data_IF_092206454475
#
_entry.id   IF_092206454475
#
_cell.length_a   1.000
_cell.length_b   1.000
_cell.length_c   1.000
_cell.angle_alpha   90.00
_cell.angle_beta   90.00
_cell.angle_gamma   90.00
#
_symmetry.space_group_name_H-M   'P 1'
#
loop_
_entity.id
_entity.type
_entity.pdbx_description
1 polymer ?
#
# COMPACT_ATOMS: atom_id res chain seq x y z
N UNK A 1 -31.39 -4.91 -20.94
CA UNK A 1 -29.98 -5.28 -21.47
C UNK A 1 -29.32 -4.86 -20.65
N UNK A 2 -29.67 -4.46 -19.02
CA UNK A 2 -28.60 -3.82 -18.38
C UNK A 2 -27.52 -4.55 -17.27
N UNK A 3 -28.22 -6.35 -17.75
CA UNK A 3 -27.72 -7.24 -16.78
C UNK A 3 -26.44 -7.20 -17.61
N UNK A 4 -25.97 -7.73 -18.75
CA UNK A 4 -25.15 -7.60 -19.60
C UNK A 4 -24.02 -7.16 -18.95
N UNK A 5 -24.05 -5.49 -18.96
CA UNK A 5 -23.32 -4.67 -18.55
C UNK A 5 -22.54 -5.00 -16.64
N UNK A 6 -23.60 -5.23 -16.38
CA UNK A 6 -22.82 -5.53 -15.02
C UNK A 6 -22.34 -7.44 -14.86
N UNK A 7 -22.66 -8.35 -15.39
CA UNK A 7 -21.67 -9.16 -15.91
C UNK A 7 -20.39 -9.13 -16.65
N UNK A 8 -20.65 -8.13 -17.62
CA UNK A 8 -18.67 -7.78 -18.39
C UNK A 8 -18.53 -6.76 -16.81
N UNK A 9 -19.00 -6.33 -16.04
CA UNK A 9 -17.88 -5.65 -14.93
C UNK A 9 -17.52 -6.75 -14.19
N UNK A 10 -18.16 -7.77 -13.77
CA UNK A 10 -18.30 -8.67 -12.74
C UNK A 10 -17.44 -9.60 -13.47
N UNK A 11 -17.27 -10.20 -14.49
CA UNK A 11 -16.43 -10.95 -15.65
C UNK A 11 -15.26 -10.31 -15.58
N UNK A 12 -15.03 -8.61 -15.76
CA UNK A 12 -13.96 -7.98 -15.74
C UNK A 12 -13.35 -7.83 -14.74
N UNK A 13 -13.87 -7.80 -14.09
CA UNK A 13 -13.39 -7.77 -12.30
C UNK A 13 -13.00 -9.33 -11.91
N UNK A 14 -13.33 -9.91 -12.11
CA UNK A 14 -12.90 -11.26 -12.35
C UNK A 14 -11.44 -11.85 -12.94
N UNK A 15 -11.52 -11.60 -14.28
CA UNK A 15 -10.91 -11.30 -15.19
C UNK A 15 -9.26 -10.33 -14.48
N UNK A 16 -9.46 -9.22 -14.15
CA UNK A 16 -8.40 -8.23 -13.43
C UNK A 16 -8.10 -8.60 -12.31
N UNK A 17 -8.59 -9.57 -11.21
CA UNK A 17 -8.31 -10.11 -10.26
C UNK A 17 -7.35 -11.39 -11.02
N UNK A 18 -7.47 -12.30 -11.96
CA UNK A 18 -6.73 -13.02 -12.53
C UNK A 18 -5.23 -12.29 -13.25
N UNK A 19 -5.46 -11.15 -13.89
CA UNK A 19 -4.34 -10.58 -14.14
C UNK A 19 -3.14 -10.04 -13.62
N UNK A 20 -3.75 -9.60 -11.98
CA UNK A 20 -2.85 -9.46 -10.89
C UNK A 20 -1.71 -10.37 -10.99
N UNK A 21 -0.77 -10.93 -11.18
CA UNK A 21 0.15 -11.59 -11.37
C UNK A 21 0.34 -12.98 -10.41
N UNK A 22 -0.47 -13.49 -11.04
CA UNK A 22 -0.71 -15.15 -9.93
C UNK A 22 1.28 -15.68 -9.24
N UNK A 23 1.90 -14.85 -9.23
CA UNK A 23 3.74 -14.77 -9.13
C UNK A 23 4.05 -14.14 -7.71
N UNK A 24 2.95 -13.49 -7.42
CA UNK A 24 3.03 -12.70 -5.68
C UNK A 24 2.91 -14.40 -5.24
N UNK A 25 3.71 -14.89 -4.68
CA UNK A 25 3.69 -16.04 -3.69
C UNK A 25 3.10 -16.33 -2.68
N UNK A 26 1.73 -16.99 -3.04
CA UNK A 26 0.83 -17.21 -2.07
C UNK A 26 1.71 -18.46 -1.11
N UNK A 27 3.10 -18.59 -1.34
CA UNK A 27 3.89 -19.15 -0.74
C UNK A 27 3.80 -19.07 0.68
N UNK A 28 3.97 -17.60 0.92
CA UNK A 28 3.73 -16.77 1.96
C UNK A 28 2.55 -16.56 3.34
N UNK A 29 1.77 -17.07 2.58
CA UNK A 29 0.33 -17.11 3.28
C UNK A 29 0.13 -18.34 4.33
N UNK A 30 0.63 -19.15 4.16
CA UNK A 30 0.28 -20.31 4.92
C UNK A 30 1.50 -20.57 6.09
N UNK A 31 2.55 -19.78 5.86
CA UNK A 31 3.53 -20.22 6.84
C UNK A 31 3.54 -19.40 8.29
N UNK A 32 2.91 -18.14 8.48
CA UNK A 32 2.73 -17.38 9.60
C UNK A 32 1.69 -17.04 10.28
N UNK A 33 1.33 -17.62 11.05
CA UNK A 33 -0.03 -17.06 11.82
C UNK A 33 0.68 -16.57 13.11
N UNK A 34 1.82 -15.78 12.46
CA UNK A 34 2.43 -15.15 13.32
C UNK A 34 1.45 -13.38 13.56
N UNK A 35 1.38 -12.88 14.58
CA UNK A 35 0.67 -11.65 14.79
C UNK A 35 0.90 -10.58 13.61
N UNK A 36 -0.02 -10.66 12.49
CA UNK A 36 -0.31 -9.65 11.54
C UNK A 36 0.14 -8.20 12.05
N UNK A 37 0.45 -7.81 11.50
CA UNK A 37 0.75 -6.08 11.95
C UNK A 37 -0.45 -5.68 11.87
N UNK A 38 -0.84 -4.81 12.69
CA UNK A 38 -2.32 -4.12 12.72
C UNK A 38 -2.67 -2.95 11.32
N UNK A 39 -1.70 -2.66 10.84
CA UNK A 39 -1.32 -1.86 10.06
C UNK A 39 -1.81 -2.49 8.28
N UNK A 40 -1.40 -3.61 8.43
CA UNK A 40 -2.11 -4.24 7.09
C UNK A 40 -3.05 -4.68 7.06
N UNK A 41 -3.87 -5.55 8.11
CA UNK A 41 -4.76 -5.76 8.25
C UNK A 41 -5.96 -4.28 8.12
N UNK A 42 -5.80 -3.50 8.80
CA UNK A 42 -6.47 -1.66 8.64
C UNK A 42 -6.38 -1.19 7.01
N UNK A 43 -5.33 -0.94 6.34
CA UNK A 43 -4.69 -1.42 5.04
C UNK A 43 -5.90 -2.13 4.19
N UNK A 44 -6.23 -3.27 4.34
CA UNK A 44 -6.66 -4.31 3.62
C UNK A 44 -8.89 -3.82 3.61
N UNK A 45 -8.79 -3.33 4.91
CA UNK A 45 -10.26 -3.24 5.61
C UNK A 45 -10.61 -1.99 4.67
N UNK A 46 -9.31 -0.89 4.90
CA UNK A 46 -9.56 0.36 4.04
C UNK A 46 -9.83 -0.06 2.49
N UNK A 47 -9.22 -1.02 2.18
CA UNK A 47 -8.92 -1.20 0.35
C UNK A 47 -10.48 -1.73 0.05
N UNK A 48 -11.09 -2.98 0.78
CA UNK A 48 -12.22 -3.53 0.43
C UNK A 48 -12.83 -2.47 0.70
N UNK A 49 -13.01 -1.57 1.62
CA UNK A 49 -14.62 -0.31 1.94
C UNK A 49 -14.49 0.49 0.60
N UNK A 50 -13.49 1.23 0.70
CA UNK A 50 -13.27 1.94 -0.59
C UNK A 50 -13.61 1.49 -1.69
N UNK A 51 -13.09 0.17 -2.27
CA UNK A 51 -13.73 -0.47 -3.51
C UNK A 51 -14.83 -0.77 -3.40
N UNK A 52 -15.89 -0.76 -2.57
CA UNK A 52 -17.26 -1.43 -2.39
C UNK A 52 -18.01 -0.23 -2.64
N UNK A 53 -17.23 1.24 -1.99
CA UNK A 53 -18.06 2.13 -1.97
C UNK A 53 -17.75 2.54 -3.86
N UNK A 54 -16.63 2.22 -4.07
CA UNK A 54 -16.37 2.59 -5.62
C UNK A 54 -17.44 1.85 -6.38
N UNK A 55 -17.79 0.71 -6.38
CA UNK A 55 -18.50 -0.16 -7.34
C UNK A 55 -19.91 0.35 -7.02
N UNK A 56 -20.59 0.42 -6.05
CA UNK A 56 -21.71 1.19 -5.75
C UNK A 56 -21.77 2.77 -6.49
N UNK A 57 -21.24 3.11 -5.90
CA UNK A 57 -20.74 4.60 -7.24
C UNK A 57 -21.35 4.42 -8.65
N UNK A 58 -20.14 3.66 -8.86
CA UNK A 58 -20.07 3.14 -10.77
C UNK A 58 -21.83 2.53 -11.15
N UNK A 59 -22.29 1.51 -10.08
CA UNK A 59 -23.58 0.73 -10.02
C UNK A 59 -24.77 1.89 -10.57
N UNK A 60 -24.83 2.73 -9.38
CA UNK A 60 -25.64 4.32 -9.36
C UNK A 60 -25.67 5.03 -11.01
N UNK A 61 -24.40 5.64 -11.16
CA UNK A 61 -23.97 5.93 -12.35
C UNK A 61 -24.90 5.27 -13.44
N UNK A 62 -24.79 3.64 -13.93
CA UNK A 62 -25.10 3.41 -14.80
C UNK A 62 -26.83 3.12 -14.95
N UNK A 63 -27.63 3.48 -13.45
CA UNK A 63 -28.57 3.75 -13.67
C UNK A 63 -29.53 2.05 -13.55
N UNK A 64 -28.51 1.27 -13.60
CA UNK A 64 -29.26 -0.27 -13.95
C UNK A 64 -30.03 -1.15 -12.71
N UNK A 65 -30.17 -0.50 -11.99
CA UNK A 65 -31.05 -1.05 -10.70
C UNK A 65 -31.81 0.01 -9.89
N UNK A 66 -33.29 -0.01 -9.69
CA UNK A 66 -33.76 0.59 -8.90
C UNK A 66 -34.00 0.59 -7.42
N UNK A 67 -33.14 -0.27 -6.88
CA UNK A 67 -32.69 -0.38 -5.36
C UNK A 67 -31.71 0.15 -4.81
N UNK A 68 -31.13 0.75 -5.77
CA UNK A 68 -29.57 1.74 -5.36
C UNK A 68 -30.23 3.18 -5.33
N UNK A 69 -31.49 3.29 -5.71
CA UNK A 69 -31.90 5.43 -5.09
C UNK A 69 -33.00 4.98 -3.81
N UNK A 70 -32.94 3.93 -3.60
CA UNK A 70 -33.62 3.66 -1.84
C UNK A 70 -32.35 4.04 -0.94
N UNK A 71 -31.24 2.99 -0.85
CA UNK A 71 -30.16 3.72 -0.28
C UNK A 71 -29.47 4.38 -0.54
N UNK A 72 -29.51 5.27 -1.57
CA UNK A 72 -29.00 6.51 -1.62
C UNK A 72 -29.76 7.64 -1.08
N UNK A 73 -30.86 7.82 -1.10
CA UNK A 73 -31.49 8.73 -0.37
C UNK A 73 -31.86 8.13 1.33
N UNK A 74 -31.72 6.88 2.04
CA UNK A 74 -31.63 7.04 3.47
C UNK A 74 -29.83 7.48 3.32
N UNK A 75 -28.98 7.29 3.28
CA UNK A 75 -27.50 7.57 2.60
C UNK A 75 -27.27 9.07 3.15
N UNK A 76 -28.47 9.99 2.05
CA UNK A 76 -28.32 11.29 2.08
C UNK A 76 -28.95 12.42 2.88
N UNK A 77 -29.97 11.19 3.36
CA UNK A 77 -31.00 11.68 4.65
C UNK A 77 -29.92 11.94 5.97
N UNK A 78 -29.76 10.99 6.21
CA UNK A 78 -28.30 10.64 7.28
C UNK A 78 -27.30 12.04 7.58
N UNK A 79 -27.00 12.31 6.31
CA UNK A 79 -25.78 13.03 5.71
C UNK A 79 -26.41 14.45 5.94
N UNK A 80 -27.36 15.08 5.82
CA UNK A 80 -28.16 15.81 5.36
C UNK A 80 -27.92 16.75 4.26
N UNK A 81 -27.01 16.38 3.66
CA UNK A 81 -26.63 16.90 2.23
C UNK A 81 -27.71 17.38 1.24
N UNK A 82 -27.80 18.53 1.05
CA UNK A 82 -28.98 18.77 -0.33
C UNK A 82 -28.17 19.08 -1.66
N UNK A 83 -27.66 17.76 -1.48
CA UNK A 83 -26.97 17.93 -2.88
C UNK A 83 -27.21 17.17 -4.04
N UNK A 84 -27.27 18.27 -5.67
CA UNK A 84 -28.21 17.16 -6.48
C UNK A 84 -27.31 16.18 -6.61
N UNK A 85 -28.21 14.80 -6.61
CA UNK A 85 -28.14 13.75 -6.95
C UNK A 85 -26.69 13.19 -7.81
N UNK A 86 -26.55 14.04 -9.19
CA UNK A 86 -25.80 13.69 -9.83
C UNK A 86 -23.95 13.65 -9.21
N UNK A 87 -24.14 14.75 -8.25
CA UNK A 87 -23.21 15.33 -7.41
C UNK A 87 -22.71 14.12 -6.43
N UNK A 88 -23.57 13.76 -5.93
CA UNK A 88 -23.72 12.77 -4.55
C UNK A 88 -23.07 11.05 -5.65
N UNK A 89 -23.11 10.84 -6.71
CA UNK A 89 -22.80 9.85 -7.34
C UNK A 89 -20.85 9.55 -8.02
N UNK A 90 -21.11 11.27 -8.35
CA UNK A 90 -19.63 11.43 -8.38
C UNK A 90 -18.52 11.45 -7.28
N UNK A 91 -19.25 12.45 -6.25
CA UNK A 91 -18.70 12.14 -4.90
C UNK A 91 -18.18 10.97 -4.56
N UNK A 92 -19.46 10.09 -4.52
CA UNK A 92 -18.87 8.68 -3.83
C UNK A 92 -17.64 7.80 -4.68
N UNK A 93 -18.05 7.76 -5.89
CA UNK A 93 -16.66 7.08 -6.94
C UNK A 93 -15.44 7.96 -6.71
N UNK A 94 -15.43 9.24 -6.63
CA UNK A 94 -14.30 10.02 -6.12
C UNK A 94 -13.50 9.24 -4.95
N UNK A 95 -14.70 9.59 -4.38
CA UNK A 95 -14.35 9.16 -2.35
C UNK A 95 -13.81 7.86 -2.31
N UNK A 96 -14.58 6.99 -2.78
CA UNK A 96 -14.60 5.48 -2.36
C UNK A 96 -13.32 5.22 -3.39
N UNK A 97 -12.70 5.89 -4.59
CA UNK A 97 -11.74 5.10 -5.47
C UNK A 97 -10.22 5.90 -4.41
N UNK A 98 -10.73 7.01 -4.36
CA UNK A 98 -9.36 7.62 -3.49
C UNK A 98 -9.24 6.95 -2.22
N UNK A 99 -9.99 5.99 -1.59
CA UNK A 99 -9.82 5.51 0.20
C UNK A 99 -9.46 3.94 -0.46
N UNK A 100 -9.92 3.47 -1.65
CA UNK A 100 -9.20 2.13 -1.86
C UNK A 100 -7.39 2.34 -2.62
N UNK A 101 -6.99 3.36 -3.08
CA UNK A 101 -6.00 3.86 -3.38
C UNK A 101 -5.30 3.48 -2.22
N UNK A 102 -5.56 4.72 -1.77
CA UNK A 102 -4.62 4.54 0.23
C UNK A 102 -4.68 3.55 0.86
N UNK A 103 -6.14 2.75 1.25
CA UNK A 103 -6.12 1.31 1.56
C UNK A 103 -4.42 0.61 1.03
N UNK A 104 -4.74 0.35 -0.32
CA UNK A 104 -3.82 -0.04 -0.94
C UNK A 104 -2.40 0.10 -0.74
N UNK A 105 -1.98 1.10 -0.97
CA UNK A 105 -0.32 2.04 -0.33
C UNK A 105 0.07 1.64 0.96
N UNK A 106 -1.11 1.80 2.15
CA UNK A 106 -0.78 1.21 3.18
C UNK A 106 -0.65 -0.34 3.65
N UNK A 107 -1.38 -1.26 2.39
CA UNK A 107 -0.77 -2.16 2.52
C UNK A 107 0.42 -2.85 1.88
N UNK A 108 0.77 -2.27 0.90
CA UNK A 108 1.78 -2.15 0.18
C UNK A 108 3.19 -2.22 1.18
N UNK A 109 3.09 -0.95 1.79
CA UNK A 109 4.35 -0.52 3.17
C UNK A 109 4.33 -1.79 3.81
N UNK A 110 3.00 -1.92 4.36
CA UNK A 110 3.49 -3.04 5.14
C UNK A 110 4.17 -4.25 4.82
N UNK A 111 3.90 -4.60 3.36
CA UNK A 111 4.72 -5.97 2.36
C UNK A 111 6.09 -5.39 2.38
N UNK A 112 6.66 -3.78 2.14
CA UNK A 112 7.86 -3.76 2.19
C UNK A 112 8.82 -3.47 3.56
N UNK A 113 8.29 -3.80 4.43
CA UNK A 113 8.83 -3.84 5.96
C UNK A 113 9.12 -4.99 6.37
N UNK A 114 10.29 -5.35 5.23
CA UNK A 114 11.35 -6.53 5.86
C UNK A 114 11.96 -5.98 6.33
N UNK A 115 12.11 -5.94 7.56
CA UNK A 115 13.36 -5.54 9.08
C UNK A 115 15.12 -5.16 7.58
N UNK A 116 15.06 -3.87 7.97
CA UNK A 116 16.29 -3.85 7.90
C UNK A 116 17.62 -4.90 8.52
N UNK A 117 17.87 -6.04 7.48
CA UNK A 117 19.24 -6.75 8.62
C UNK A 117 19.61 -6.27 9.04
N UNK A 118 19.75 -6.24 10.68
CA UNK A 118 20.22 -5.44 11.41
C UNK A 118 22.15 -5.29 11.49
N UNK A 119 22.66 -4.28 10.58
CA UNK A 119 23.83 -4.20 10.61
C UNK A 119 24.25 -4.01 12.44
N UNK A 120 25.24 -4.56 12.44
CA UNK A 120 25.46 -4.55 13.84
C UNK A 120 26.10 -3.34 14.05
N UNK A 121 24.88 -2.60 14.91
CA UNK A 121 25.28 -1.27 15.38
C UNK A 121 26.28 -1.12 16.49
N UNK A 122 27.95 -0.49 16.37
CA UNK A 122 28.46 0.26 17.00
C UNK A 122 27.84 1.24 17.86
N UNK A 123 27.61 0.84 19.39
CA UNK A 123 26.80 1.84 20.20
C UNK A 123 27.76 3.49 19.93
N UNK A 124 26.33 4.24 19.58
CA UNK A 124 26.68 5.21 20.04
C UNK A 124 25.56 6.14 20.55
N UNK A 125 24.82 5.87 21.61
CA UNK A 125 23.66 6.66 22.07
C UNK A 125 23.41 8.22 21.49
N UNK A 126 21.97 8.14 21.97
CA UNK A 126 21.76 9.05 22.73
C UNK A 126 21.01 10.46 22.29
N UNK A 127 19.55 10.76 22.53
CA UNK A 127 18.74 11.99 21.92
C UNK A 127 17.95 12.08 21.03
N UNK A 128 16.66 11.99 20.96
CA UNK A 128 15.83 12.46 22.39
C UNK A 128 14.95 12.99 21.57
N UNK A 129 13.35 12.93 21.30
CA UNK A 129 12.34 13.48 21.49
C UNK A 129 10.93 13.85 20.10
N UNK A 130 9.91 13.09 20.44
CA UNK A 130 8.72 13.89 19.86
C UNK A 130 8.43 13.25 18.70
N UNK A 131 7.07 12.59 18.49
CA UNK A 131 5.92 13.17 17.74
C UNK A 131 5.85 13.39 16.80
N UNK A 132 6.07 12.46 15.58
CA UNK A 132 5.96 13.64 14.49
C UNK A 132 4.96 12.29 13.76
N UNK A 133 3.39 12.97 13.51
CA UNK A 133 2.64 12.58 12.35
C UNK A 133 2.94 12.98 11.09
N UNK A 134 3.45 12.55 10.24
CA UNK A 134 4.00 12.93 8.61
C UNK A 134 3.78 12.06 7.71
N UNK A 135 3.24 12.25 6.88
CA UNK A 135 2.61 11.17 5.88
C UNK A 135 3.35 11.28 4.62
N UNK A 136 4.83 11.77 4.77
CA UNK A 136 5.57 12.24 3.42
C UNK A 136 7.04 12.37 3.59
N UNK A 137 7.67 10.86 4.67
CA UNK A 137 8.95 10.90 4.69
C UNK A 137 9.90 10.39 3.72
N UNK A 138 9.58 11.07 2.47
CA UNK A 138 10.66 10.72 1.21
C UNK A 138 12.25 10.59 1.75
N UNK A 139 12.58 10.19 2.60
CA UNK A 139 14.31 9.95 3.36
C UNK A 139 15.45 9.77 2.18
N UNK A 140 15.49 10.81 1.51
CA UNK A 140 16.54 10.45 0.56
C UNK A 140 18.24 10.62 0.78
N UNK A 141 18.36 9.80 2.03
CA UNK A 141 19.40 9.43 2.58
C UNK A 141 20.19 8.76 1.34
N UNK A 142 21.18 9.66 0.73
CA UNK A 142 22.22 8.36 -0.23
C UNK A 142 24.01 8.83 0.71
N UNK A 143 23.43 8.32 1.99
CA UNK A 143 24.89 7.52 2.55
C UNK A 143 25.35 6.67 1.59
N UNK A 144 26.43 7.35 0.66
CA UNK A 144 27.77 6.56 -0.25
C UNK A 144 27.84 5.43 0.71
N UNK A 145 28.23 3.92 0.15
CA UNK A 145 28.10 3.15 1.42
C UNK A 145 30.13 3.44 0.83
N UNK A 146 30.53 3.65 2.36
CA UNK A 146 31.94 3.56 2.19
C UNK A 146 31.97 1.88 2.81
N UNK A 147 32.90 1.09 2.09
CA UNK A 147 33.18 -0.10 2.13
C UNK A 147 34.69 -0.05 3.63
N UNK A 148 34.79 -1.05 3.98
CA UNK A 148 35.56 -1.30 4.98
C UNK A 148 36.37 -2.66 4.92
N UNK A 149 37.13 -2.54 5.15
CA UNK A 149 38.27 -3.96 4.97
C UNK A 149 37.80 -5.20 6.18
N UNK A 150 37.49 -6.06 5.89
CA UNK A 150 37.14 -7.31 6.43
C UNK A 150 38.01 -7.78 7.78
N UNK A 151 39.67 -7.21 7.27
CA UNK A 151 40.83 -8.07 7.67
C UNK A 151 41.19 -7.14 8.48
N UNK A 152 40.93 -5.63 8.31
CA UNK A 152 42.19 -4.34 9.04
C UNK A 152 41.13 -3.31 9.43
N UNK A 153 39.72 -3.27 8.83
CA UNK A 153 38.90 -2.39 9.13
C UNK A 153 39.38 -0.37 8.58
N UNK A 154 40.13 -0.86 7.71
CA UNK A 154 40.86 0.59 6.58
C UNK A 154 39.66 0.49 5.62
N UNK A 155 38.95 2.10 5.68
CA UNK A 155 37.85 2.80 4.29
C UNK A 155 38.94 2.22 3.08
N UNK A 156 37.50 1.91 2.27
CA UNK A 156 38.30 1.42 0.50
C UNK A 156 37.20 1.82 -0.54
N UNK A 157 37.97 2.67 -1.11
CA UNK A 157 37.07 3.65 -2.48
C UNK A 157 36.13 2.31 -3.04
N UNK A 158 35.00 3.06 -3.58
CA UNK A 158 34.21 2.10 -4.24
C UNK A 158 35.15 1.74 -5.80
N UNK A 159 35.19 0.33 -5.77
CA UNK A 159 35.70 0.00 -6.98
C UNK A 159 37.43 -1.13 -6.44
N UNK A 160 37.82 -0.93 -5.39
CA UNK A 160 38.92 -1.59 -4.92
C UNK A 160 38.85 -2.99 -4.81
N UNK A 161 40.04 -3.68 -5.88
CA UNK A 161 39.42 -5.40 -5.74
C UNK A 161 40.39 -5.07 -4.19
N UNK A 162 41.17 -4.83 -4.06
CA UNK A 162 42.30 -5.03 -2.82
C UNK A 162 42.28 -4.02 -2.00
N UNK A 163 42.54 -4.47 -1.04
CA UNK A 163 42.94 -3.36 0.12
C UNK A 163 44.26 -2.97 0.23
N UNK A 164 44.72 -1.01 0.05
CA UNK A 164 45.67 -0.80 0.16
C UNK A 164 46.81 -0.81 1.71
N UNK A 165 45.73 -1.43 2.99
CA UNK A 165 46.66 -1.12 3.86
C UNK A 165 47.41 -2.78 4.22
N UNK A 166 46.39 -3.81 4.08
CA UNK A 166 46.81 -5.30 4.17
C UNK A 166 46.86 -6.40 2.89
N UNK A 167 47.02 -5.43 1.48
CA UNK A 167 47.37 -6.56 0.44
C UNK A 167 46.33 -7.80 0.18
N UNK A 168 45.28 -7.46 0.87
CA UNK A 168 44.33 -8.71 1.03
C UNK A 168 43.07 -8.44 0.14
N UNK A 169 42.43 -9.73 -0.77
CA UNK A 169 41.55 -9.67 -1.59
C UNK A 169 40.16 -8.77 -0.90
N UNK A 170 39.04 -8.24 -1.30
CA UNK A 170 37.52 -7.89 -0.31
C UNK A 170 36.59 -8.76 -0.95
N UNK A 171 37.11 -10.10 -1.28
CA UNK A 171 36.30 -11.00 -2.06
C UNK A 171 36.21 -12.32 -0.83
#
# INVERSE_FOLDING_TARGET
MPIKVVLLIQVRFKSSMTLFPETVEIRSLREGREAMKPQTVIGGILLIIGFLMFQTGISIALEQIPYTLDFLKRFTEILQLNLKTPTVILLFEYVGGAIAIIGFLICVSGLTSKEPVPLPSTSLEKGGGLLEEGLLGGSLFTSEPTLKCKYCGAEIDQGAVFCQKCHRALI
#
